data_IF_723811912944
#
_entry.id   IF_723811912944
#
_cell.length_a   1.000
_cell.length_b   1.000
_cell.length_c   1.000
_cell.angle_alpha   90.00
_cell.angle_beta   90.00
_cell.angle_gamma   90.00
#
_symmetry.space_group_name_H-M   'P 1'
#
loop_
_entity.id
_entity.type
_entity.pdbx_description
1 polymer ?
#
# COMPACT_ATOMS: atom_id res chain seq x y z
N UNK A 1 -25.49 40.61 21.58
CA UNK A 1 -24.86 41.94 20.41
C UNK A 1 -24.38 40.80 19.23
N UNK A 2 -24.63 41.02 18.02
CA UNK A 2 -25.12 40.45 17.06
C UNK A 2 -23.92 40.37 16.08
N UNK A 3 -24.08 39.14 15.40
CA UNK A 3 -23.05 38.61 14.33
C UNK A 3 -22.77 39.60 13.65
N UNK A 4 -21.20 39.72 12.92
CA UNK A 4 -21.53 40.14 11.43
C UNK A 4 -19.88 39.91 10.78
N UNK A 5 -19.34 39.32 9.92
CA UNK A 5 -19.73 38.68 8.61
C UNK A 5 -18.40 37.97 8.31
N UNK A 6 -18.62 36.59 7.42
CA UNK A 6 -18.02 36.06 6.58
C UNK A 6 -17.53 36.83 5.91
N UNK A 7 -16.38 36.89 5.34
CA UNK A 7 -15.75 37.26 3.79
C UNK A 7 -16.12 36.37 2.49
N UNK A 8 -16.99 35.57 2.64
CA UNK A 8 -17.44 35.24 1.47
C UNK A 8 -17.73 35.84 0.15
N UNK A 9 -16.34 36.27 -0.52
CA UNK A 9 -16.89 36.74 -2.18
C UNK A 9 -17.50 35.43 -2.86
N UNK A 10 -18.36 35.95 -3.05
CA UNK A 10 -19.44 35.24 -4.03
C UNK A 10 -19.46 36.23 -5.19
N UNK A 11 -18.64 35.39 -6.61
CA UNK A 11 -18.73 35.88 -7.60
C UNK A 11 -19.56 34.79 -8.30
N UNK A 12 -20.52 35.16 -8.27
CA UNK A 12 -21.92 34.65 -9.05
C UNK A 12 -21.69 35.05 -10.57
N UNK A 13 -21.40 34.31 -11.54
CA UNK A 13 -21.57 34.40 -12.82
C UNK A 13 -22.36 33.10 -13.34
N UNK A 14 -23.71 33.39 -13.95
CA UNK A 14 -24.56 32.35 -14.05
C UNK A 14 -24.29 31.96 -15.31
N UNK A 15 -23.88 30.39 -15.75
CA UNK A 15 -23.26 29.95 -17.09
C UNK A 15 -23.98 28.28 -16.80
N UNK A 16 -25.14 28.25 -17.05
CA UNK A 16 -25.86 26.69 -17.04
C UNK A 16 -25.26 25.71 -18.34
N UNK A 17 -24.65 25.37 -18.07
CA UNK A 17 -24.02 24.12 -19.44
C UNK A 17 -24.07 22.94 -18.63
N UNK A 18 -25.27 22.18 -18.95
CA UNK A 18 -25.06 20.61 -18.41
C UNK A 18 -24.72 20.33 -19.38
N UNK A 19 -23.62 19.36 -18.58
CA UNK A 19 -22.80 18.10 -19.31
C UNK A 19 -23.17 17.39 -18.63
N UNK A 20 -23.79 16.23 -19.35
CA UNK A 20 -23.82 14.79 -18.30
C UNK A 20 -22.76 14.09 -18.25
N UNK A 21 -21.85 14.21 -17.45
CA UNK A 21 -20.81 13.28 -17.34
C UNK A 21 -21.05 11.85 -16.92
N UNK A 22 -21.36 11.22 -17.77
CA UNK A 22 -21.56 9.37 -17.66
C UNK A 22 -20.30 9.01 -16.21
N UNK A 23 -20.51 8.64 -15.53
CA UNK A 23 -19.71 8.42 -14.27
C UNK A 23 -18.88 6.93 -14.95
N UNK A 24 -17.82 7.22 -15.60
CA UNK A 24 -17.75 6.04 -15.97
C UNK A 24 -16.40 5.65 -15.27
N UNK A 25 -17.45 4.64 -14.51
CA UNK A 25 -16.53 3.52 -13.63
C UNK A 25 -15.57 2.50 -14.27
N UNK A 26 -14.51 2.98 -14.83
CA UNK A 26 -13.21 2.60 -15.15
C UNK A 26 -13.24 1.34 -13.78
N UNK A 27 -13.39 -0.05 -13.79
CA UNK A 27 -13.24 -1.37 -12.98
C UNK A 27 -11.81 -1.41 -13.55
N UNK A 28 -10.99 -0.65 -12.69
CA UNK A 28 -9.22 -1.33 -12.93
C UNK A 28 -9.18 -2.20 -12.54
N UNK A 29 -9.47 -3.63 -13.17
CA UNK A 29 -9.13 -4.93 -13.31
C UNK A 29 -7.56 -4.84 -12.84
N UNK A 30 -7.21 -5.17 -11.89
CA UNK A 30 -5.53 -5.40 -11.46
C UNK A 30 -5.29 -6.68 -12.42
N UNK A 31 -4.48 -6.62 -12.70
CA UNK A 31 -4.06 -7.75 -14.24
C UNK A 31 -2.95 -7.52 -13.45
N UNK A 32 -3.01 -9.37 -13.27
CA UNK A 32 -0.96 -9.75 -12.58
C UNK A 32 -0.10 -9.27 -14.06
N UNK A 33 0.59 -8.62 -13.19
CA UNK A 33 2.06 -8.34 -14.03
C UNK A 33 2.30 -9.60 -15.57
N UNK A 34 2.87 -8.88 -15.88
CA UNK A 34 3.51 -10.13 -17.11
C UNK A 34 4.81 -10.61 -16.77
N UNK A 35 5.15 -11.63 -17.64
CA UNK A 35 6.76 -12.16 -17.66
C UNK A 35 7.88 -10.62 -17.99
N UNK A 36 7.33 -10.28 -19.26
CA UNK A 36 8.48 -8.73 -19.45
C UNK A 36 8.27 -7.78 -18.86
N UNK A 37 7.04 -7.07 -17.97
CA UNK A 37 7.00 -6.46 -17.31
C UNK A 37 7.87 -6.91 -15.92
N UNK A 38 7.60 -8.07 -15.36
CA UNK A 38 8.62 -8.83 -14.31
C UNK A 38 10.31 -8.52 -14.53
N UNK A 39 10.15 -8.62 -15.47
CA UNK A 39 11.91 -8.21 -16.06
C UNK A 39 12.32 -7.67 -16.14
N UNK A 40 11.23 -6.07 -16.84
CA UNK A 40 12.09 -4.85 -16.69
C UNK A 40 12.01 -4.32 -15.29
N UNK A 41 10.87 -4.81 -14.49
CA UNK A 41 11.26 -4.06 -12.90
C UNK A 41 12.60 -4.71 -12.48
N UNK A 42 12.73 -5.96 -12.51
CA UNK A 42 14.41 -6.40 -11.93
C UNK A 42 15.39 -5.86 -12.57
N UNK A 43 15.17 -4.69 -13.89
CA UNK A 43 16.38 -4.36 -14.62
C UNK A 43 16.52 -3.15 -13.82
N UNK A 44 15.23 -2.71 -13.32
CA UNK A 44 15.04 -1.72 -13.34
C UNK A 44 15.93 -0.97 -11.40
N UNK A 45 15.19 -2.46 -11.08
CA UNK A 45 15.51 -2.21 -9.50
C UNK A 45 17.08 -2.61 -9.45
N UNK A 46 17.80 -3.34 -10.39
CA UNK A 46 18.98 -3.48 -11.04
C UNK A 46 19.85 -2.31 -11.06
N UNK A 47 19.79 -1.50 -12.03
CA UNK A 47 20.08 -0.31 -12.34
C UNK A 47 19.88 0.64 -11.37
N UNK A 48 19.22 0.96 -10.68
CA UNK A 48 18.87 2.28 -9.60
C UNK A 48 19.72 1.64 -8.28
N UNK A 49 19.85 0.41 -7.99
CA UNK A 49 21.17 -0.45 -7.34
C UNK A 49 22.42 0.19 -7.59
N UNK A 50 23.09 -0.26 -8.84
CA UNK A 50 23.97 -0.04 -9.32
C UNK A 50 24.20 1.82 -8.94
N UNK A 51 23.76 2.56 -9.09
CA UNK A 51 23.33 3.98 -9.64
C UNK A 51 24.00 4.55 -8.34
N UNK A 52 22.59 4.15 -6.97
CA UNK A 52 22.92 4.23 -6.20
C UNK A 52 24.18 3.91 -5.19
N UNK A 53 24.84 2.42 -5.27
CA UNK A 53 26.21 2.01 -4.74
C UNK A 53 27.11 3.01 -5.21
N UNK A 54 27.31 3.51 -6.62
CA UNK A 54 27.72 4.48 -7.69
C UNK A 54 28.36 5.70 -6.61
N UNK A 55 26.66 6.44 -6.36
CA UNK A 55 26.81 7.51 -6.07
C UNK A 55 27.25 7.02 -4.33
N UNK A 56 27.26 6.12 -3.10
CA UNK A 56 27.37 6.12 -1.88
C UNK A 56 29.52 5.77 -2.11
N UNK A 57 29.96 5.24 -3.00
CA UNK A 57 31.16 4.98 -3.05
C UNK A 57 32.07 6.49 -3.20
N UNK A 58 31.08 7.70 -3.19
CA UNK A 58 31.57 8.71 -3.37
C UNK A 58 32.02 9.64 -1.55
N UNK A 59 31.06 8.80 -0.93
CA UNK A 59 31.00 9.06 0.14
C UNK A 59 32.25 8.42 0.87
N UNK A 60 32.17 9.11 2.58
CA UNK A 60 33.65 8.28 3.29
C UNK A 60 33.24 8.30 4.73
N UNK A 61 33.65 7.23 5.64
CA UNK A 61 33.63 6.46 6.73
C UNK A 61 32.26 6.23 6.65
N UNK A 62 31.27 6.13 8.00
CA UNK A 62 30.29 5.21 8.46
C UNK A 62 29.24 6.31 7.39
N UNK A 63 29.46 7.60 6.53
CA UNK A 63 28.30 8.24 6.05
C UNK A 63 28.15 6.95 4.20
N UNK A 64 29.35 6.37 4.36
CA UNK A 64 29.63 5.46 2.94
C UNK A 64 28.50 4.00 3.84
N UNK A 65 29.00 3.44 5.03
CA UNK A 65 28.17 2.41 5.10
C UNK A 65 26.64 2.55 5.03
N UNK A 66 26.40 3.19 6.09
CA UNK A 66 24.86 3.76 6.14
C UNK A 66 24.63 4.06 4.50
N UNK A 67 25.03 4.47 3.66
CA UNK A 67 24.56 4.38 2.42
C UNK A 67 24.09 3.50 1.48
N UNK A 68 25.21 2.83 1.88
CA UNK A 68 25.36 1.28 1.21
C UNK A 68 24.13 0.31 2.01
N UNK A 69 24.30 0.40 3.07
CA UNK A 69 23.42 -0.24 3.73
C UNK A 69 21.73 -0.01 3.28
N UNK A 70 21.38 0.97 3.18
CA UNK A 70 20.17 1.93 2.54
C UNK A 70 20.06 1.38 1.58
N UNK A 71 20.67 1.73 0.38
CA UNK A 71 20.84 1.05 -1.07
C UNK A 71 20.32 -0.33 -0.88
N UNK A 72 20.68 -1.15 -0.61
CA UNK A 72 21.12 -2.65 -0.21
C UNK A 72 19.66 -2.96 0.64
N UNK A 73 19.87 -2.35 1.41
CA UNK A 73 17.80 -2.56 2.33
C UNK A 73 16.45 -2.03 0.99
N UNK A 74 17.13 -1.14 0.39
CA UNK A 74 15.85 -0.33 -0.64
C UNK A 74 15.78 -1.54 -2.30
N UNK A 75 16.95 -2.30 -2.85
CA UNK A 75 16.93 -3.12 -3.57
C UNK A 75 16.27 -4.57 -2.74
N UNK A 76 16.16 -5.01 -1.30
CA UNK A 76 15.25 -6.15 -0.93
C UNK A 76 13.90 -5.67 -1.25
N UNK A 77 13.67 -4.54 -0.38
CA UNK A 77 12.30 -4.31 -0.30
C UNK A 77 11.68 -4.01 -1.29
N UNK A 78 12.14 -3.57 -2.66
CA UNK A 78 11.92 -3.66 -4.02
C UNK A 78 11.54 -4.80 -4.72
N UNK A 79 12.11 -6.17 -4.40
CA UNK A 79 12.80 -7.24 -4.81
C UNK A 79 11.29 -7.94 -4.01
N UNK A 80 11.17 -7.99 -3.03
CA UNK A 80 9.99 -8.57 -2.17
C UNK A 80 8.81 -8.08 -2.25
N UNK A 81 8.69 -6.50 -2.88
CA UNK A 81 7.24 -5.96 -3.34
C UNK A 81 7.09 -6.15 -4.83
N UNK A 82 8.07 -6.39 -5.38
CA UNK A 82 7.94 -6.77 -6.57
C UNK A 82 7.25 -8.67 -6.52
N UNK A 83 7.58 -9.15 -5.73
CA UNK A 83 7.74 -10.53 -5.80
C UNK A 83 6.00 -10.98 -5.50
N UNK A 84 5.57 -9.75 -4.28
CA UNK A 84 4.33 -9.75 -4.06
C UNK A 84 3.23 -9.01 -5.07
N UNK A 85 3.91 -8.41 -6.04
CA UNK A 85 3.02 -8.20 -7.16
C UNK A 85 2.57 -9.25 -8.07
N UNK A 86 4.10 -10.34 -8.11
CA UNK A 86 3.64 -11.35 -9.06
C UNK A 86 2.87 -12.32 -8.49
N UNK A 87 3.21 -12.69 -7.37
CA UNK A 87 2.60 -14.12 -6.45
C UNK A 87 1.50 -13.86 -5.65
N UNK A 88 1.36 -12.44 -5.21
CA UNK A 88 0.19 -11.91 -3.89
C UNK A 88 0.55 -12.55 -2.71
N UNK A 89 -0.32 -12.91 -1.66
CA UNK A 89 -0.88 -14.06 -0.83
C UNK A 89 -0.28 -13.30 1.20
N UNK A 90 0.02 -13.72 1.97
CA UNK A 90 -0.02 -13.45 2.92
C UNK A 90 1.77 -13.77 3.20
N UNK A 91 2.32 -14.56 2.64
CA UNK A 91 3.67 -15.16 2.16
C UNK A 91 4.29 -13.73 2.07
N UNK A 92 4.04 -13.27 0.61
CA UNK A 92 5.21 -12.26 0.19
C UNK A 92 4.55 -10.98 0.46
N UNK A 93 3.25 -10.75 1.43
CA UNK A 93 3.10 -9.22 2.35
C UNK A 93 4.02 -9.46 3.65
N UNK A 94 4.23 -10.86 4.15
CA UNK A 94 5.29 -10.99 5.59
C UNK A 94 6.58 -11.06 4.64
N UNK A 95 6.98 -11.05 3.60
CA UNK A 95 8.40 -10.79 3.14
C UNK A 95 8.77 -9.39 2.99
N UNK A 96 7.81 -8.71 2.23
CA UNK A 96 7.77 -7.39 2.43
C UNK A 96 8.18 -6.59 3.65
N UNK A 97 7.00 -7.20 5.14
CA UNK A 97 7.28 -6.83 5.74
C UNK A 97 9.12 -6.74 6.86
N UNK A 98 9.13 -8.01 6.54
CA UNK A 98 10.65 -8.27 7.01
C UNK A 98 12.09 -7.51 6.01
N UNK A 99 11.94 -7.68 5.13
CA UNK A 99 12.73 -6.83 4.35
C UNK A 99 12.51 -5.24 4.57
N UNK A 100 11.75 -4.69 4.66
CA UNK A 100 11.62 -3.64 5.49
C UNK A 100 12.07 -3.32 6.59
N UNK A 101 11.80 -4.30 7.70
CA UNK A 101 12.02 -3.99 9.38
C UNK A 101 13.95 -4.42 9.16
N UNK A 102 14.21 -4.86 8.34
CA UNK A 102 15.46 -5.49 7.92
C UNK A 102 16.54 -4.34 7.65
N UNK A 103 16.00 -3.73 6.18
CA UNK A 103 16.53 -2.26 5.78
C UNK A 103 16.50 -1.33 7.10
N UNK A 104 15.42 -0.77 7.97
CA UNK A 104 15.47 -0.55 9.09
C UNK A 104 16.69 -0.44 9.97
N UNK A 105 16.57 -1.67 10.57
CA UNK A 105 17.44 -2.23 11.28
C UNK A 105 18.74 -1.78 10.58
N UNK A 106 19.31 -2.25 9.48
CA UNK A 106 20.76 -2.04 9.08
C UNK A 106 21.03 -0.77 9.02
N UNK A 107 20.28 0.42 8.63
CA UNK A 107 20.46 1.97 8.44
C UNK A 107 20.53 2.19 10.17
N UNK A 108 19.28 1.69 11.16
CA UNK A 108 19.91 2.60 12.50
C UNK A 108 21.21 1.71 13.07
N UNK A 109 21.34 0.53 12.63
CA UNK A 109 23.27 -0.02 13.13
C UNK A 109 24.34 0.56 12.89
N UNK A 110 23.96 0.91 11.74
CA UNK A 110 25.20 2.09 11.10
C UNK A 110 25.29 3.12 11.62
N UNK A 111 24.26 4.23 11.53
CA UNK A 111 24.34 4.83 12.49
C UNK A 111 24.21 4.84 13.58
N UNK A 112 24.35 3.77 14.36
CA UNK A 112 25.07 3.37 15.39
C UNK A 112 26.60 3.66 16.00
N UNK A 113 27.09 3.74 15.14
CA UNK A 113 28.92 3.70 14.89
C UNK A 113 29.17 5.13 14.76
N UNK A 114 28.76 6.32 14.75
CA UNK A 114 28.69 7.84 15.13
C UNK A 114 28.78 8.06 16.57
N UNK A 115 28.25 6.87 17.23
CA UNK A 115 28.29 7.37 18.77
C UNK A 115 29.63 6.69 19.27
N UNK A 116 29.81 7.15 21.23
CA UNK A 116 31.21 6.53 21.38
C UNK A 116 30.66 6.12 23.14
N UNK A 117 31.79 5.03 22.91
CA UNK A 117 31.58 4.96 24.14
C UNK A 117 30.18 3.75 24.52
N UNK A 118 29.92 3.73 25.79
CA UNK A 118 28.54 2.76 26.00
C UNK A 118 27.71 3.48 25.53
N UNK A 119 27.35 4.32 24.71
CA UNK A 119 26.26 5.08 23.61
C UNK A 119 25.91 4.00 22.66
N UNK A 120 27.36 3.47 21.84
CA UNK A 120 26.85 2.73 21.06
C UNK A 120 26.40 1.70 20.84
N UNK A 121 26.69 0.91 22.19
CA UNK A 121 26.30 -0.09 22.66
C UNK A 121 24.74 -0.42 22.72
N UNK A 122 24.03 0.62 23.88
CA UNK A 122 23.07 0.71 23.93
C UNK A 122 22.06 1.32 22.54
N UNK A 123 22.74 1.95 21.99
CA UNK A 123 21.58 2.15 20.52
C UNK A 123 21.81 1.16 19.91
N UNK A 124 22.87 -0.02 19.21
CA UNK A 124 23.16 -1.08 18.58
C UNK A 124 22.06 -2.34 19.11
N UNK A 125 21.66 -2.45 20.49
CA UNK A 125 20.62 -3.35 21.50
C UNK A 125 19.49 -2.63 20.92
N UNK A 126 19.20 -1.59 20.82
CA UNK A 126 18.07 -0.78 20.95
C UNK A 126 17.13 -0.97 19.39
N UNK A 127 18.39 -1.11 18.25
CA UNK A 127 17.64 -1.55 16.95
C UNK A 127 17.68 -2.93 16.60
N UNK A 128 18.53 -3.45 17.73
CA UNK A 128 18.00 -5.06 17.96
C UNK A 128 16.41 -5.28 18.07
N UNK A 129 16.09 -4.67 19.67
CA UNK A 129 14.74 -4.97 19.96
C UNK A 129 14.36 -4.52 18.97
N UNK A 130 14.03 -3.28 18.37
CA UNK A 130 13.11 -2.48 17.61
C UNK A 130 12.97 -3.71 16.44
N UNK A 131 14.24 -4.12 16.00
CA UNK A 131 13.92 -5.24 14.48
C UNK A 131 13.25 -6.08 15.32
N UNK A 132 13.46 -7.00 15.83
CA UNK A 132 12.91 -8.52 16.80
C UNK A 132 11.04 -7.57 16.81
N UNK A 133 10.91 -6.76 17.59
CA UNK A 133 9.31 -5.89 17.40
C UNK A 133 8.79 -6.39 16.02
N UNK A 134 9.97 -5.48 14.79
CA UNK A 134 9.20 -5.27 13.71
C UNK A 134 8.68 -6.79 12.86
N UNK A 135 9.53 -7.81 13.29
CA UNK A 135 9.73 -9.19 12.99
C UNK A 135 8.43 -10.09 13.55
N UNK A 136 8.40 -9.68 14.98
CA UNK A 136 7.18 -9.83 15.74
C UNK A 136 5.87 -9.76 14.84
N UNK A 137 5.47 -8.84 14.31
CA UNK A 137 4.07 -7.70 14.19
C UNK A 137 4.21 -8.15 12.46
N UNK A 138 5.36 -8.48 11.95
CA UNK A 138 5.36 -9.01 10.21
C UNK A 138 4.88 -10.22 10.56
N UNK A 139 5.16 -11.24 11.70
CA UNK A 139 4.63 -12.67 11.28
C UNK A 139 2.71 -12.79 11.93
N UNK A 140 2.67 -11.54 13.20
CA UNK A 140 1.45 -11.64 13.74
C UNK A 140 0.40 -11.20 12.37
N UNK A 141 0.97 -9.94 11.97
CA UNK A 141 0.03 -9.99 10.46
C UNK A 141 -0.27 -10.84 9.60
N UNK A 142 1.04 -11.83 9.54
CA UNK A 142 1.10 -12.89 8.41
C UNK A 142 -0.41 -13.94 8.77
N UNK A 143 0.14 -14.04 10.40
CA UNK A 143 -0.61 -14.91 10.78
C UNK A 143 -2.53 -14.46 10.57
N UNK A 144 -2.89 -13.80 10.71
CA UNK A 144 -4.27 -12.62 10.93
C UNK A 144 -4.39 -12.28 9.39
N UNK A 145 -3.61 -12.31 8.28
CA UNK A 145 -4.11 -12.20 7.39
C UNK A 145 -5.21 -13.26 6.78
N UNK A 146 -6.26 -13.04 6.36
CA UNK A 146 -7.25 -13.99 5.53
C UNK A 146 -7.01 -14.87 4.98
N UNK A 147 -7.14 -16.52 4.27
CA UNK A 147 -6.75 -17.00 3.46
C UNK A 147 -6.89 -16.90 2.62
N UNK A 148 -5.89 -16.80 1.03
CA UNK A 148 -5.87 -16.27 0.20
C UNK A 148 -7.34 -16.81 -0.68
N UNK A 149 -8.16 -15.54 -1.04
CA UNK A 149 -9.18 -16.09 -1.61
C UNK A 149 -8.79 -16.49 -3.06
N UNK A 150 -8.60 -17.59 -3.05
CA UNK A 150 -8.95 -18.36 -4.72
C UNK A 150 -10.23 -17.51 -5.29
N UNK A 151 -9.86 -16.36 -6.02
CA UNK A 151 -11.01 -16.36 -7.41
C UNK A 151 -11.31 -17.21 -8.13
N UNK A 152 -11.44 -18.15 -8.08
CA UNK A 152 -11.94 -19.44 -8.84
C UNK A 152 -12.57 -20.16 -8.11
N UNK A 153 -14.23 -20.35 -8.81
CA UNK A 153 -14.63 -21.44 -8.20
C UNK A 153 -15.85 -20.12 -7.40
N UNK A 154 -16.67 -19.70 -7.18
CA UNK A 154 -18.03 -19.68 -7.68
C UNK A 154 -18.71 -18.12 -8.13
N UNK A 155 -18.94 -18.62 -9.56
CA UNK A 155 -20.29 -18.30 -10.57
C UNK A 155 -21.57 -18.53 -9.60
N UNK A 156 -21.88 -17.39 -8.80
CA UNK A 156 -22.83 -17.44 -8.11
C UNK A 156 -24.12 -17.11 -8.86
N UNK A 157 -24.98 -17.82 -9.54
CA UNK A 157 -26.33 -17.65 -9.98
C UNK A 157 -26.87 -16.27 -9.69
N UNK A 158 -26.86 -15.26 -10.44
CA UNK A 158 -27.38 -14.28 -10.12
C UNK A 158 -29.18 -14.73 -9.42
N UNK A 159 -28.67 -14.18 -8.22
CA UNK A 159 -29.73 -14.08 -7.27
C UNK A 159 -30.61 -12.88 -7.77
N UNK A 160 -31.70 -13.47 -7.85
CA UNK A 160 -33.34 -12.72 -8.31
C UNK A 160 -33.76 -12.06 -7.40
N UNK A 161 -33.73 -10.94 -6.95
CA UNK A 161 -33.98 -9.72 -5.94
C UNK A 161 -35.35 -10.40 -5.33
N UNK A 162 -35.54 -10.36 -4.16
CA UNK A 162 -36.68 -10.73 -3.38
C UNK A 162 -37.75 -9.83 -4.27
N UNK A 163 -38.92 -11.07 -4.48
CA UNK A 163 -40.01 -10.92 -5.01
C UNK A 163 -40.94 -10.63 -3.82
N UNK A 164 -41.70 -9.13 -3.20
CA UNK A 164 -42.64 -8.59 -2.55
C UNK A 164 -43.28 -9.49 -2.61
N UNK A 165 -44.38 -10.41 -1.32
CA UNK A 165 -45.89 -10.78 -1.71
C UNK A 165 -46.80 -10.18 -2.06
N UNK A 166 -47.56 -10.55 -3.23
CA UNK A 166 -48.26 -9.53 -3.62
C UNK A 166 -49.98 -10.42 -3.22
N UNK A 167 -50.12 -9.61 -2.25
CA UNK A 167 -51.58 -9.07 -1.57
C UNK A 167 -51.74 -7.92 -1.13
N UNK A 168 -52.97 -7.50 -1.90
CA UNK A 168 -53.86 -6.60 -1.45
C UNK A 168 -54.64 -5.78 -2.43
N UNK A 169 -55.49 -6.42 -3.48
CA UNK A 169 -56.46 -5.69 -4.61
C UNK A 169 -57.26 -5.42 -4.01
N UNK A 170 -57.40 -4.17 -3.12
CA UNK A 170 -58.90 -3.34 -2.66
C UNK A 170 -59.65 -2.96 -4.22
N UNK A 171 -60.92 -3.29 -4.31
CA UNK A 171 -62.23 -3.17 -5.08
C UNK A 171 -62.20 -1.59 -5.28
N UNK A 172 -62.31 -1.03 -6.98
CA UNK A 172 -62.39 0.30 -7.25
C UNK A 172 -64.32 0.35 -6.26
N UNK A 173 -64.26 1.80 -6.40
CA UNK A 173 -65.78 2.18 -6.32
C UNK A 173 -66.80 2.26 -7.65
N UNK A 174 -67.89 1.73 -7.53
CA UNK A 174 -68.29 2.06 -8.62
C UNK A 174 -68.94 3.90 -9.19
N UNK A 175 -69.20 3.45 -9.94
CA UNK A 175 -69.32 5.11 -10.80
C UNK A 175 -70.64 5.85 -10.35
N UNK A 176 -70.65 7.40 -9.98
CA UNK A 176 -72.16 8.13 -9.98
C UNK A 176 -73.14 7.74 -10.85
N UNK A 177 -74.20 7.48 -10.28
CA UNK A 177 -74.97 8.18 -10.97
C UNK A 177 -75.97 8.98 -9.82
#
# INVERSE_FOLDING_TARGET
MFIHRLNTAIFLRAGTMAITAAALTTATSVSAMSAEEARAETQRIALQYEQTMAHCRTLQGNMREICEEDAKGSRRVAQAERDLKLQGGAEHEYQVRLARAQADYRVAHERCNDMRGEAVKVCKRDAEQAYLRAQQDARIRQVEAPPAVSTDSTLAPLQTPPQAPLDSAAPLPPPAR
#
